data_IF_978117453177
#
_entry.id   IF_978117453177
#
_cell.length_a   1.000
_cell.length_b   1.000
_cell.length_c   1.000
_cell.angle_alpha   90.00
_cell.angle_beta   90.00
_cell.angle_gamma   90.00
#
_symmetry.space_group_name_H-M   'P 1'
#
loop_
_entity.id
_entity.type
_entity.pdbx_description
1 polymer ?
#
# COMPACT_ATOMS: atom_id res chain seq x y z
N UNK A 1 20.84 5.74 45.63
CA UNK A 1 20.55 6.71 44.10
C UNK A 1 20.76 5.33 43.68
N UNK A 2 19.66 4.52 43.16
CA UNK A 2 19.54 3.51 42.24
C UNK A 2 18.87 4.38 40.48
N UNK A 3 19.51 4.25 39.95
CA UNK A 3 19.33 4.24 38.04
C UNK A 3 18.17 3.75 37.63
N UNK A 4 17.17 4.18 37.45
CA UNK A 4 16.12 3.71 37.10
C UNK A 4 16.34 3.00 35.54
N UNK A 5 17.25 2.59 34.98
CA UNK A 5 17.05 1.58 33.45
C UNK A 5 15.67 1.20 33.06
N UNK A 6 14.74 2.46 32.46
CA UNK A 6 13.86 2.58 32.03
C UNK A 6 14.26 1.97 30.43
N UNK A 7 14.27 0.24 30.42
CA UNK A 7 14.44 -0.47 28.82
C UNK A 7 12.93 -0.22 28.33
N UNK A 8 12.79 0.59 27.48
CA UNK A 8 11.83 0.44 26.78
C UNK A 8 11.30 -0.89 25.98
N UNK A 9 10.80 -1.84 27.03
CA UNK A 9 10.26 -3.16 26.04
C UNK A 9 9.12 -2.45 25.21
N UNK A 10 9.09 -2.69 24.06
CA UNK A 10 7.91 -1.94 23.23
C UNK A 10 6.70 -3.30 23.23
N UNK A 11 5.61 -2.40 23.55
CA UNK A 11 4.48 -4.13 24.07
C UNK A 11 4.21 -4.09 22.46
N UNK A 12 4.33 -5.58 22.26
CA UNK A 12 3.82 -6.10 21.00
C UNK A 12 2.56 -5.34 20.35
N UNK A 13 2.76 -5.50 18.38
CA UNK A 13 1.58 -4.73 18.42
C UNK A 13 0.75 -5.80 17.65
N UNK A 14 -0.36 -6.25 18.01
CA UNK A 14 -0.97 -7.45 17.75
C UNK A 14 -1.75 -6.65 16.27
N UNK A 15 -1.58 -7.58 15.23
CA UNK A 15 -2.28 -7.06 13.59
C UNK A 15 -1.09 -6.11 13.20
N UNK A 16 0.09 -6.02 13.71
CA UNK A 16 1.20 -5.26 13.02
C UNK A 16 2.63 -5.81 12.68
N UNK A 17 3.23 -5.32 11.89
CA UNK A 17 4.71 -5.77 11.83
C UNK A 17 5.62 -5.32 13.30
N UNK A 18 6.25 -6.34 14.06
CA UNK A 18 7.12 -6.01 15.24
C UNK A 18 8.18 -6.51 14.04
N UNK A 19 9.81 -5.73 14.46
CA UNK A 19 10.80 -6.40 15.24
C UNK A 19 11.02 -6.98 16.66
N UNK A 20 10.95 -8.53 16.05
CA UNK A 20 11.42 -8.85 17.83
C UNK A 20 13.05 -10.45 17.76
N UNK A 21 13.68 -10.18 18.33
CA UNK A 21 14.84 -11.13 18.72
C UNK A 21 14.50 -12.53 19.10
N UNK A 22 14.91 -13.35 18.25
CA UNK A 22 15.25 -14.69 18.42
C UNK A 22 15.76 -15.50 19.95
N UNK A 23 15.03 -15.86 20.64
CA UNK A 23 15.47 -16.21 22.32
C UNK A 23 15.68 -17.56 22.00
N UNK A 24 14.93 -18.76 21.36
CA UNK A 24 14.93 -19.85 21.73
C UNK A 24 14.73 -20.79 20.78
N UNK A 25 15.73 -21.91 20.03
CA UNK A 25 15.06 -22.85 19.07
C UNK A 25 14.62 -24.18 19.73
N UNK A 26 13.28 -24.49 18.79
CA UNK A 26 12.57 -25.75 18.88
C UNK A 26 12.34 -26.53 17.29
N UNK A 27 12.15 -27.52 17.54
CA UNK A 27 11.91 -28.63 16.43
C UNK A 27 10.63 -28.40 15.66
N UNK A 28 9.97 -27.75 16.16
CA UNK A 28 8.47 -26.61 15.43
C UNK A 28 8.55 -25.15 14.99
N UNK A 29 9.72 -24.47 15.38
CA UNK A 29 9.94 -23.47 14.85
C UNK A 29 11.01 -22.90 16.13
N UNK A 30 10.72 -21.06 16.32
CA UNK A 30 11.61 -20.61 17.00
C UNK A 30 10.60 -19.56 18.31
N UNK A 31 11.11 -19.04 19.05
CA UNK A 31 10.29 -18.38 20.05
C UNK A 31 11.32 -16.91 20.06
N UNK A 32 10.29 -16.03 19.63
CA UNK A 32 10.94 -14.67 19.69
C UNK A 32 10.25 -13.72 20.76
N UNK A 33 10.80 -12.92 20.99
CA UNK A 33 11.19 -12.12 22.84
C UNK A 33 10.06 -11.29 22.58
N UNK A 34 8.83 -11.14 23.57
CA UNK A 34 7.59 -10.59 23.86
C UNK A 34 7.81 -10.04 25.10
N UNK A 35 8.55 -10.21 25.88
CA UNK A 35 9.11 -9.80 27.79
C UNK A 35 8.60 -10.56 28.26
N UNK A 36 8.30 -11.86 28.02
CA UNK A 36 7.49 -12.83 28.91
C UNK A 36 7.71 -14.34 28.44
N UNK A 37 6.87 -15.30 27.70
CA UNK A 37 6.91 -16.39 27.47
C UNK A 37 7.52 -16.44 26.19
N UNK A 38 7.20 -15.73 25.51
CA UNK A 38 8.03 -15.94 24.17
C UNK A 38 6.84 -16.06 22.66
N UNK A 39 6.55 -15.29 21.89
CA UNK A 39 5.56 -16.10 20.80
C UNK A 39 6.46 -16.84 20.05
N UNK A 40 5.77 -17.75 19.72
CA UNK A 40 6.30 -18.81 18.94
C UNK A 40 6.06 -18.41 17.06
N UNK A 41 7.33 -18.82 16.55
CA UNK A 41 7.34 -18.40 15.02
C UNK A 41 7.30 -19.75 14.37
N UNK A 42 6.56 -20.38 13.86
CA UNK A 42 6.59 -21.71 13.44
C UNK A 42 7.79 -21.89 12.09
N UNK A 43 7.82 -23.07 12.52
CA UNK A 43 9.43 -23.67 11.27
C UNK A 43 9.07 -23.26 9.95
N UNK A 44 7.76 -23.22 9.52
CA UNK A 44 7.61 -23.31 7.82
C UNK A 44 7.98 -21.79 7.73
N UNK A 45 8.00 -20.79 8.63
CA UNK A 45 7.69 -19.26 8.50
C UNK A 45 9.60 -18.73 9.02
N UNK A 46 10.10 -19.80 9.95
CA UNK A 46 11.48 -19.46 9.91
C UNK A 46 12.53 -19.27 8.26
N UNK A 47 13.26 -18.12 8.34
CA UNK A 47 14.50 -17.71 7.53
C UNK A 47 15.30 -19.38 8.07
N UNK A 48 15.79 -19.20 6.49
CA UNK A 48 17.33 -20.05 6.01
C UNK A 48 18.50 -19.08 6.87
N UNK A 49 19.63 -20.50 8.25
CA UNK A 49 19.98 -19.50 8.69
C UNK A 49 19.83 -18.87 9.68
N UNK A 50 18.54 -18.62 10.43
CA UNK A 50 18.09 -18.14 11.74
C UNK A 50 18.88 -18.51 12.95
N UNK A 51 19.50 -17.95 13.75
CA UNK A 51 20.26 -18.10 14.77
C UNK A 51 19.10 -17.66 16.14
N UNK A 52 19.48 -18.06 17.08
CA UNK A 52 19.62 -16.94 18.66
C UNK A 52 20.32 -15.89 18.84
N UNK A 53 19.45 -14.91 19.22
CA UNK A 53 20.12 -13.68 18.84
C UNK A 53 19.80 -12.88 17.72
N UNK A 54 19.17 -13.91 16.55
CA UNK A 54 18.83 -12.77 15.18
C UNK A 54 17.60 -11.80 15.77
N UNK A 55 17.45 -10.42 15.21
CA UNK A 55 16.19 -10.10 14.96
C UNK A 55 15.29 -10.54 13.76
N UNK A 56 14.09 -10.42 13.64
CA UNK A 56 12.87 -10.93 12.74
C UNK A 56 12.03 -9.87 13.28
N UNK A 57 11.79 -9.44 11.48
CA UNK A 57 10.82 -8.72 11.02
C UNK A 57 9.00 -9.42 10.97
N UNK A 58 8.36 -9.62 11.99
CA UNK A 58 7.57 -10.95 11.88
C UNK A 58 5.94 -10.20 12.08
N UNK A 59 5.01 -10.16 11.43
CA UNK A 59 3.51 -9.72 11.51
C UNK A 59 3.01 -11.09 12.78
N UNK A 60 2.40 -10.37 13.80
CA UNK A 60 1.83 -10.81 15.52
C UNK A 60 0.36 -10.95 15.32
N UNK A 61 -0.38 -12.16 15.30
CA UNK A 61 -1.55 -12.06 15.21
C UNK A 61 -2.45 -13.79 15.85
N UNK A 62 -3.22 -13.70 15.97
CA UNK A 62 -4.15 -14.78 17.00
C UNK A 62 -4.47 -16.01 15.85
N UNK A 63 -3.43 -17.16 16.32
CA UNK A 63 -3.73 -18.31 15.28
C UNK A 63 -5.71 -19.01 16.11
N UNK A 64 -5.85 -20.21 15.46
CA UNK A 64 -7.34 -20.73 15.78
C UNK A 64 -7.58 -21.08 17.02
N UNK A 65 -6.47 -21.16 17.78
CA UNK A 65 -6.65 -21.03 19.24
C UNK A 65 -6.48 -20.37 20.32
N UNK A 66 -7.18 -18.76 19.44
CA UNK A 66 -6.63 -17.85 20.38
C UNK A 66 -5.16 -17.22 20.47
N UNK A 67 -4.29 -18.10 20.56
CA UNK A 67 -2.75 -18.21 21.04
C UNK A 67 -1.93 -16.94 19.83
N UNK A 68 -1.20 -16.10 20.02
CA UNK A 68 -0.16 -15.45 20.09
C UNK A 68 0.33 -15.75 18.95
N UNK A 69 0.20 -15.44 18.12
CA UNK A 69 1.70 -16.26 16.80
C UNK A 69 1.88 -15.56 16.16
N UNK A 70 3.92 -15.99 15.54
CA UNK A 70 4.17 -14.82 14.36
C UNK A 70 4.31 -15.90 13.23
N UNK A 71 4.36 -15.03 12.49
CA UNK A 71 4.80 -15.33 10.82
C UNK A 71 5.56 -14.04 10.24
N UNK A 72 6.05 -14.45 8.93
CA UNK A 72 6.70 -13.84 8.30
C UNK A 72 6.47 -13.44 6.99
N UNK A 73 4.76 -13.86 6.48
CA UNK A 73 4.13 -13.75 5.69
C UNK A 73 3.58 -12.63 5.54
N UNK A 74 3.70 -11.95 4.73
CA UNK A 74 2.87 -10.76 4.18
C UNK A 74 1.20 -10.42 4.13
N UNK A 75 0.63 -10.53 5.22
CA UNK A 75 -0.53 -9.66 4.96
C UNK A 75 -0.95 -8.44 3.97
N UNK A 76 -2.12 -9.22 3.55
CA UNK A 76 -2.63 -7.45 2.19
C UNK A 76 -2.54 -6.16 3.21
N UNK A 77 -3.15 -6.26 4.64
CA UNK A 77 -2.70 -5.18 5.19
C UNK A 77 -2.65 -5.43 6.92
N UNK A 78 -2.83 -4.35 7.72
CA UNK A 78 -2.49 -4.14 8.78
C UNK A 78 -3.86 -3.69 9.74
N UNK A 79 -3.63 -3.72 11.23
CA UNK A 79 -4.39 -3.18 12.15
C UNK A 79 -4.43 -1.72 11.53
N UNK A 80 -5.30 -0.99 11.14
CA UNK A 80 -5.54 0.68 10.73
C UNK A 80 -5.84 0.67 9.22
N UNK A 81 -5.51 -0.36 8.53
CA UNK A 81 -5.41 -0.06 6.94
C UNK A 81 -6.69 -0.14 6.40
N UNK A 82 -7.00 0.23 5.63
CA UNK A 82 -8.30 -0.17 4.73
C UNK A 82 -7.73 -0.63 3.57
N UNK A 83 -8.43 -1.98 2.99
CA UNK A 83 -8.21 -2.82 2.25
C UNK A 83 -9.29 -3.23 1.53
N UNK A 84 -8.99 -4.40 0.41
CA UNK A 84 -9.61 -4.52 -0.76
C UNK A 84 -9.52 -6.29 -0.61
N UNK A 85 -10.25 -6.82 -0.26
CA UNK A 85 -10.31 -8.32 0.54
C UNK A 85 -11.21 -8.87 -0.24
N UNK A 86 -11.25 -10.42 -0.34
CA UNK A 86 -12.45 -10.84 -0.99
C UNK A 86 -12.68 -11.74 0.01
N UNK A 87 -13.85 -12.06 -0.20
CA UNK A 87 -14.73 -13.27 1.05
C UNK A 87 -14.85 -14.88 0.72
N UNK A 88 -13.79 -15.14 1.41
CA UNK A 88 -13.98 -16.68 1.20
C UNK A 88 -15.21 -17.53 1.62
N UNK A 89 -15.56 -17.25 2.95
CA UNK A 89 -17.33 -18.00 3.10
C UNK A 89 -17.57 -16.88 3.81
N UNK A 90 -18.82 -17.39 4.00
CA UNK A 90 -20.01 -16.71 4.85
C UNK A 90 -20.63 -17.72 5.90
N UNK A 91 -21.34 -16.65 7.28
CA UNK A 91 -22.00 -17.90 7.89
C UNK A 91 -22.73 -16.68 7.86
N UNK A 92 -23.83 -16.81 9.12
CA UNK A 92 -24.64 -16.60 10.17
C UNK A 92 -24.50 -15.45 10.83
N UNK A 93 -23.07 -15.17 11.77
CA UNK A 93 -22.44 -14.51 12.25
C UNK A 93 -21.43 -13.81 11.77
N UNK A 94 -21.46 -13.72 10.65
CA UNK A 94 -20.34 -12.76 9.72
C UNK A 94 -19.90 -13.50 8.37
N UNK A 95 -18.82 -13.05 7.98
CA UNK A 95 -17.55 -13.32 6.89
C UNK A 95 -16.49 -13.85 7.12
N UNK A 96 -16.17 -14.27 5.87
CA UNK A 96 -14.71 -15.07 6.46
C UNK A 96 -13.64 -14.58 5.15
N UNK A 97 -12.65 -13.90 5.15
CA UNK A 97 -12.19 -12.89 4.25
C UNK A 97 -10.63 -13.50 3.70
N UNK A 98 -10.46 -13.35 2.93
CA UNK A 98 -8.66 -13.73 2.43
C UNK A 98 -8.20 -12.67 2.56
N UNK A 99 -6.72 -12.49 3.16
CA UNK A 99 -5.84 -11.89 3.61
C UNK A 99 -4.88 -11.75 3.84
N UNK A 100 -4.25 -12.85 3.07
CA UNK A 100 -3.25 -13.31 2.85
C UNK A 100 -2.43 -14.83 3.97
N UNK A 101 -3.15 -14.52 5.13
CA UNK A 101 -2.61 -15.59 6.33
C UNK A 101 -3.58 -16.51 6.15
N UNK A 102 -3.16 -17.45 7.17
CA UNK A 102 -3.45 -19.01 7.25
C UNK A 102 -4.81 -19.15 7.90
N UNK A 103 -5.08 -17.93 9.00
CA UNK A 103 -6.44 -18.15 9.30
C UNK A 103 -7.42 -16.79 8.62
N UNK A 104 -8.15 -16.79 7.99
CA UNK A 104 -9.18 -15.75 7.52
C UNK A 104 -9.03 -14.53 8.53
N UNK A 105 -9.58 -13.32 8.26
CA UNK A 105 -10.00 -12.41 8.90
C UNK A 105 -11.35 -12.36 8.93
N UNK A 106 -11.94 -12.34 9.98
CA UNK A 106 -13.65 -12.05 10.27
C UNK A 106 -14.28 -10.93 10.17
N UNK A 107 -15.19 -10.36 9.27
CA UNK A 107 -16.14 -9.21 9.73
C UNK A 107 -17.70 -10.02 10.18
N UNK A 108 -17.34 -9.41 11.35
CA UNK A 108 -19.19 -9.75 12.08
C UNK A 108 -20.31 -9.20 11.03
N UNK A 109 -21.00 -9.63 11.37
CA UNK A 109 -22.49 -9.30 10.20
C UNK A 109 -22.98 -7.80 10.80
N UNK A 110 -22.86 -7.52 12.14
CA UNK A 110 -23.14 -6.00 12.54
C UNK A 110 -22.26 -5.06 12.02
N UNK A 111 -21.18 -5.31 11.87
CA UNK A 111 -19.54 -4.75 11.06
C UNK A 111 -20.12 -4.77 9.14
N UNK A 112 -20.69 -5.07 8.38
CA UNK A 112 -21.21 -5.29 7.34
C UNK A 112 -21.99 -4.08 6.76
N UNK A 113 -22.32 -3.22 5.60
CA UNK A 113 -23.23 -2.41 5.49
C UNK A 113 -24.03 -3.42 4.08
N UNK A 114 -23.66 -4.18 4.06
CA UNK A 114 -24.47 -5.30 3.43
C UNK A 114 -23.97 -6.63 3.37
N UNK A 115 -25.04 -7.88 3.07
CA UNK A 115 -24.62 -8.70 3.05
C UNK A 115 -23.57 -9.42 2.71
N UNK A 116 -22.43 -10.00 2.83
CA UNK A 116 -21.78 -10.23 2.17
C UNK A 116 -21.76 -11.62 1.14
N UNK A 117 -21.05 -11.80 0.07
CA UNK A 117 -21.30 -13.05 -0.25
C UNK A 117 -19.90 -13.53 -0.62
N UNK A 118 -19.81 -14.58 -0.83
CA UNK A 118 -18.80 -15.30 -1.25
C UNK A 118 -17.97 -15.36 -2.67
N UNK A 119 -16.23 -14.94 -2.80
CA UNK A 119 -15.92 -14.24 -3.68
C UNK A 119 -16.31 -13.00 -4.22
N UNK A 120 -17.14 -12.49 -3.35
CA UNK A 120 -17.33 -10.69 -3.27
C UNK A 120 -15.90 -10.09 -3.04
N UNK A 121 -15.60 -9.18 -3.57
CA UNK A 121 -14.72 -7.87 -3.31
C UNK A 121 -15.21 -7.28 -2.47
N UNK A 122 -14.82 -6.83 -1.24
CA UNK A 122 -15.25 -5.65 0.04
C UNK A 122 -14.20 -4.99 0.76
N UNK A 123 -14.44 -3.33 0.05
CA UNK A 123 -13.35 -2.84 1.01
C UNK A 123 -13.31 -2.54 2.41
N UNK A 124 -12.83 -2.86 2.90
CA UNK A 124 -13.18 -2.69 4.79
C UNK A 124 -11.54 -2.61 5.40
N UNK A 125 -11.94 -1.99 6.73
CA UNK A 125 -10.73 -1.47 7.70
C UNK A 125 -10.71 -2.67 8.86
N UNK A 126 -9.44 -2.74 8.82
CA UNK A 126 -8.59 -4.40 9.59
C UNK A 126 -8.82 -3.14 10.91
N UNK A 127 -9.36 -3.97 12.45
CA UNK A 127 -9.32 -3.23 13.53
C UNK A 127 -9.30 -4.29 14.68
N UNK A 128 -9.11 -3.81 16.06
CA UNK A 128 -8.91 -5.05 17.00
C UNK A 128 -10.06 -4.35 17.51
N UNK A 129 -11.10 -5.81 17.58
CA UNK A 129 -12.09 -5.66 18.32
C UNK A 129 -12.14 -5.37 20.32
N UNK A 130 -12.28 -4.80 20.47
CA UNK A 130 -11.95 -4.06 22.23
C UNK A 130 -12.25 -5.24 23.08
N UNK A 131 -13.60 -5.80 22.44
CA UNK A 131 -14.34 -7.06 23.46
C UNK A 131 -13.47 -8.00 23.77
N UNK A 132 -12.98 -8.31 22.36
CA UNK A 132 -12.50 -9.62 22.63
C UNK A 132 -11.27 -9.76 22.04
N UNK A 133 -10.15 -8.55 22.24
CA UNK A 133 -8.88 -8.10 21.46
C UNK A 133 -8.17 -8.91 20.42
N UNK A 134 -9.22 -9.38 19.46
CA UNK A 134 -9.15 -9.75 18.11
C UNK A 134 -9.14 -9.13 16.95
N UNK A 135 -8.40 -9.52 15.91
CA UNK A 135 -8.41 -9.20 14.74
C UNK A 135 -9.71 -9.27 14.33
N UNK A 136 -10.35 -8.08 13.71
CA UNK A 136 -11.69 -8.10 13.06
C UNK A 136 -11.36 -7.21 11.79
N UNK A 137 -12.34 -7.09 11.06
CA UNK A 137 -12.64 -6.03 9.72
C UNK A 137 -14.11 -5.65 9.91
N UNK A 138 -14.49 -4.47 9.44
CA UNK A 138 -15.60 -3.62 8.96
C UNK A 138 -15.77 -3.10 7.76
N UNK A 139 -17.09 -3.14 7.47
CA UNK A 139 -17.57 -1.85 6.09
C UNK A 139 -17.57 -0.61 6.58
N UNK A 140 -17.73 -0.51 7.71
CA UNK A 140 -17.97 0.62 8.86
C UNK A 140 -17.35 1.36 8.91
N UNK A 141 -16.54 2.01 8.01
CA UNK A 141 -15.84 3.07 8.16
C UNK A 141 -15.48 4.31 8.01
N UNK A 142 -16.41 4.78 7.68
CA UNK A 142 -17.08 6.43 7.04
C UNK A 142 -16.63 7.26 7.59
N UNK A 143 -17.08 6.55 9.27
CA UNK A 143 -16.92 7.75 10.39
C UNK A 143 -16.07 7.65 10.96
N UNK A 144 -14.94 7.09 10.58
CA UNK A 144 -13.63 7.09 11.03
C UNK A 144 -12.24 8.18 10.31
N UNK A 145 -13.01 8.73 8.67
CA UNK A 145 -12.29 9.45 7.92
C UNK A 145 -13.09 10.94 8.09
N UNK A 146 -11.99 11.80 8.78
CA UNK A 146 -12.07 13.04 8.96
C UNK A 146 -11.47 14.07 8.24
N UNK A 147 -11.69 15.16 7.56
CA UNK A 147 -10.69 16.53 7.21
C UNK A 147 -10.93 17.50 8.02
N UNK A 148 -11.21 17.83 9.26
CA UNK A 148 -11.57 18.68 10.00
C UNK A 148 -10.21 18.93 10.59
N UNK A 149 -9.62 17.52 10.92
CA UNK A 149 -8.12 18.02 11.52
C UNK A 149 -7.16 17.31 10.49
N UNK A 150 -6.23 18.15 9.56
CA UNK A 150 -5.68 17.69 8.43
C UNK A 150 -3.98 17.46 8.90
N UNK A 151 -3.90 15.67 8.96
CA UNK A 151 -2.28 15.88 9.40
C UNK A 151 -1.57 15.68 8.11
N UNK A 152 -1.75 16.06 6.65
CA UNK A 152 -0.86 16.33 5.87
C UNK A 152 -0.62 17.50 5.06
N UNK A 153 0.14 17.85 4.20
CA UNK A 153 0.56 18.67 4.24
C UNK A 153 0.70 19.22 2.05
N UNK A 154 0.37 20.28 1.81
CA UNK A 154 0.87 20.32 0.60
C UNK A 154 2.02 19.85 -0.17
N UNK A 155 1.77 19.38 -1.26
CA UNK A 155 3.04 18.16 -2.37
C UNK A 155 3.76 17.30 -0.94
N UNK A 156 3.39 16.96 0.48
CA UNK A 156 3.41 15.82 0.73
C UNK A 156 3.27 14.44 -0.04
N UNK A 157 3.96 13.48 -0.11
CA UNK A 157 3.62 11.96 -0.69
C UNK A 157 2.91 10.94 0.43
N UNK A 158 1.64 10.61 -0.41
CA UNK A 158 0.91 10.30 0.73
C UNK A 158 0.42 8.78 0.14
N UNK A 159 -0.24 7.77 0.61
CA UNK A 159 -0.99 6.77 0.57
C UNK A 159 -2.32 6.70 0.08
N UNK A 160 -2.38 6.66 -1.40
CA UNK A 160 -4.29 6.87 -1.86
C UNK A 160 -5.19 5.30 -1.87
N UNK A 161 -6.32 5.06 -1.53
CA UNK A 161 -7.06 3.92 -1.95
C UNK A 161 -8.17 4.49 -2.24
N UNK A 162 -8.50 3.74 -3.48
CA UNK A 162 -9.24 4.41 -4.30
C UNK A 162 -11.03 4.02 -3.43
N UNK A 163 -11.83 4.52 -3.64
CA UNK A 163 -13.28 4.90 -2.29
C UNK A 163 -14.13 4.53 -2.87
N UNK A 164 -14.21 5.50 -4.20
CA UNK A 164 -15.36 5.22 -4.81
C UNK A 164 -15.49 6.77 -5.89
N UNK A 165 -15.81 5.83 -7.13
CA UNK A 165 -16.27 6.80 -8.65
C UNK A 165 -16.96 7.91 -8.27
N UNK A 166 -17.16 8.95 -9.40
CA UNK A 166 -17.88 10.33 -9.04
C UNK A 166 -17.51 10.89 -10.60
N UNK A 167 -18.48 11.35 -10.95
CA UNK A 167 -18.07 12.10 -12.39
C UNK A 167 -17.44 13.29 -12.71
N UNK A 168 -16.48 13.80 -11.84
CA UNK A 168 -14.84 14.25 -11.98
C UNK A 168 -14.00 13.96 -11.79
N UNK A 169 -13.78 12.08 -11.26
CA UNK A 169 -12.98 11.65 -11.04
C UNK A 169 -13.54 10.59 -9.79
N UNK A 170 -12.05 10.63 -8.67
CA UNK A 170 -12.70 9.49 -7.82
C UNK A 170 -11.98 10.17 -6.11
N UNK A 171 -12.99 9.95 -5.40
CA UNK A 171 -13.44 10.02 -4.12
C UNK A 171 -12.01 9.08 -3.50
N UNK A 172 -10.69 9.30 -2.85
CA UNK A 172 -9.50 8.39 -2.41
C UNK A 172 -9.59 8.61 -1.12
N UNK A 173 -8.90 7.58 -0.22
CA UNK A 173 -8.87 7.56 1.19
C UNK A 173 -7.21 8.07 1.49
N UNK A 174 -6.89 8.95 1.78
CA UNK A 174 -5.51 9.27 2.29
C UNK A 174 -4.96 8.95 3.99
N UNK A 175 -3.81 8.46 3.53
CA UNK A 175 -3.34 7.76 4.95
C UNK A 175 -4.13 7.18 5.69
N UNK A 176 -5.25 6.25 5.40
CA UNK A 176 -6.16 6.12 6.21
C UNK A 176 -6.94 6.22 7.41
N UNK A 177 -6.78 7.72 6.63
CA UNK A 177 -7.62 8.98 7.86
C UNK A 177 -8.09 10.04 6.98
N UNK A 178 -8.04 10.45 6.15
CA UNK A 178 -8.68 11.56 5.03
C UNK A 178 -8.84 11.15 3.99
N UNK A 179 -9.79 12.42 3.61
CA UNK A 179 -10.71 11.84 2.23
C UNK A 179 -9.95 13.05 0.89
N UNK A 180 -10.04 12.74 -0.30
CA UNK A 180 -9.51 13.62 -1.74
C UNK A 180 -10.41 13.71 -2.39
N UNK A 181 -10.59 13.96 -3.47
CA UNK A 181 -10.46 13.82 -4.73
C UNK A 181 -9.41 13.55 -6.24
N UNK A 182 -8.96 12.74 -6.39
CA UNK A 182 -8.85 12.73 -7.33
C UNK A 182 -9.09 12.64 -8.57
N UNK A 183 -8.92 13.51 -9.85
CA UNK A 183 -9.50 14.28 -10.33
C UNK A 183 -9.39 13.54 -11.93
N UNK A 184 -9.78 13.07 -13.07
CA UNK A 184 -10.00 12.38 -13.91
C UNK A 184 -9.05 12.52 -15.01
N UNK A 185 -8.53 13.66 -14.75
CA UNK A 185 -7.10 14.40 -15.76
C UNK A 185 -5.94 14.12 -15.00
N UNK A 186 -5.72 13.21 -14.05
CA UNK A 186 -4.52 13.02 -13.29
C UNK A 186 -4.73 11.39 -13.06
N UNK A 187 -5.28 10.94 -14.18
CA UNK A 187 -5.74 9.58 -14.38
C UNK A 187 -4.98 8.85 -15.13
N UNK A 188 -3.60 8.19 -15.29
CA UNK A 188 -3.00 7.56 -16.34
C UNK A 188 -3.07 6.13 -16.73
N UNK A 189 -4.07 5.88 -16.09
CA UNK A 189 -4.05 4.30 -15.68
C UNK A 189 -5.59 3.88 -15.48
N UNK A 190 -6.16 2.52 -16.09
CA UNK A 190 -7.10 2.37 -15.30
C UNK A 190 -7.13 1.66 -14.07
N UNK A 191 -7.48 2.50 -13.04
CA UNK A 191 -7.91 2.44 -11.56
C UNK A 191 -9.06 2.07 -11.26
N UNK A 192 -9.63 0.99 -10.18
CA UNK A 192 -10.41 0.17 -9.53
C UNK A 192 -10.85 0.70 -8.16
N UNK A 193 -12.03 0.47 -7.90
CA UNK A 193 -12.40 0.97 -6.06
C UNK A 193 -11.49 0.02 -5.20
N UNK A 194 -10.96 0.62 -4.62
CA UNK A 194 -10.35 -0.56 -3.67
C UNK A 194 -8.28 -0.55 -4.28
N UNK A 195 -8.07 0.05 -5.28
CA UNK A 195 -6.98 0.27 -5.46
C UNK A 195 -6.11 0.83 -4.51
N UNK A 196 -4.68 0.66 -4.47
CA UNK A 196 -3.66 0.89 -3.74
C UNK A 196 -2.63 1.57 -4.27
N UNK A 197 -1.92 2.76 -4.27
CA UNK A 197 -0.53 3.09 -4.82
C UNK A 197 -0.59 4.54 -3.77
N UNK A 198 0.90 5.21 -4.18
CA UNK A 198 0.93 6.67 -4.04
C UNK A 198 0.73 7.61 -4.70
N UNK A 199 0.81 8.77 -4.09
CA UNK A 199 0.41 9.69 -4.53
C UNK A 199 0.86 11.13 -4.01
N UNK A 200 0.48 12.42 -3.96
CA UNK A 200 1.06 13.70 -3.27
C UNK A 200 -0.39 14.80 -3.47
N UNK A 201 -0.44 15.41 -2.56
CA UNK A 201 -1.68 16.22 -2.02
C UNK A 201 -1.12 17.30 -2.67
N UNK A 202 -1.89 17.60 -3.79
CA UNK A 202 -1.69 18.68 -4.73
C UNK A 202 -2.37 20.47 -4.93
N UNK A 203 -4.06 20.18 -4.26
CA UNK A 203 -4.15 21.09 -3.13
C UNK A 203 -4.82 21.48 -2.20
N UNK A 204 -4.70 21.86 -1.51
CA UNK A 204 -5.70 22.14 0.31
C UNK A 204 -6.95 23.33 0.23
N UNK A 205 -8.13 23.02 0.23
CA UNK A 205 -8.96 24.19 0.34
C UNK A 205 -8.64 24.86 1.79
N UNK A 206 -9.53 25.97 1.98
CA UNK A 206 -9.66 26.64 3.06
C UNK A 206 -11.11 25.68 4.23
N UNK A 207 -11.67 25.10 3.25
CA UNK A 207 -12.65 23.72 3.47
C UNK A 207 -12.33 22.44 4.13
N UNK A 208 -10.93 22.63 3.83
CA UNK A 208 -10.19 21.35 4.20
C UNK A 208 -10.39 20.06 3.27
N UNK A 209 -11.15 20.54 1.93
CA UNK A 209 -11.25 19.70 1.04
C UNK A 209 -9.59 19.50 0.22
N UNK A 210 -9.50 18.46 -0.17
CA UNK A 210 -8.01 18.12 -0.87
C UNK A 210 -8.42 17.48 -1.91
N UNK A 211 -7.29 18.33 -3.01
CA UNK A 211 -6.92 17.55 -4.51
C UNK A 211 -5.76 16.78 -4.24
N UNK A 212 -5.51 15.53 -4.77
CA UNK A 212 -4.53 14.55 -4.49
C UNK A 212 -4.38 14.65 -6.60
N UNK A 213 -2.87 14.07 -6.89
CA UNK A 213 -2.63 13.34 -7.61
C UNK A 213 -1.96 12.55 -7.52
N UNK A 214 -1.83 11.39 -8.56
CA UNK A 214 -1.46 9.87 -8.71
C UNK A 214 0.13 10.19 -8.88
N UNK A 215 1.35 9.17 -8.39
CA UNK A 215 2.67 9.38 -8.63
C UNK A 215 3.50 10.19 -7.81
N UNK A 216 4.80 10.64 -8.16
CA UNK A 216 5.39 11.66 -7.48
C UNK A 216 5.72 13.20 -7.38
N UNK A 217 5.49 13.92 -6.90
CA UNK A 217 5.70 15.14 -7.62
C UNK A 217 6.49 16.14 -8.08
N UNK A 218 6.35 17.05 -8.85
CA UNK A 218 7.00 18.01 -9.61
C UNK A 218 8.09 17.26 -10.70
N UNK A 219 9.27 17.70 -10.47
CA UNK A 219 10.72 17.05 -11.40
C UNK A 219 11.43 15.59 -10.65
N UNK A 220 10.68 15.17 -9.59
CA UNK A 220 10.56 13.40 -9.12
C UNK A 220 10.36 12.88 -10.29
N UNK A 221 8.88 13.13 -10.73
CA UNK A 221 8.27 12.35 -11.84
C UNK A 221 8.91 12.32 -13.14
N UNK A 222 9.74 13.76 -13.27
CA UNK A 222 10.62 13.68 -14.56
C UNK A 222 11.63 12.83 -14.36
N UNK A 223 12.57 12.94 -13.53
CA UNK A 223 13.17 11.83 -13.36
C UNK A 223 13.15 10.40 -13.41
N UNK A 224 11.79 9.75 -13.05
CA UNK A 224 11.63 8.39 -13.10
C UNK A 224 11.41 8.08 -14.32
N UNK A 225 10.41 9.19 -14.80
CA UNK A 225 10.07 8.56 -16.31
C UNK A 225 10.84 8.89 -17.45
N UNK A 226 12.01 10.00 -17.24
CA UNK A 226 13.12 9.61 -18.05
C UNK A 226 13.82 8.98 -17.90
N UNK A 227 14.31 7.70 -17.25
CA UNK A 227 14.61 6.81 -16.43
C UNK A 227 14.37 5.89 -17.01
N UNK A 228 12.87 5.62 -16.97
CA UNK A 228 11.80 4.15 -17.77
C UNK A 228 12.37 4.81 -19.26
N UNK A 229 12.19 6.10 -19.81
CA UNK A 229 12.32 6.28 -21.46
C UNK A 229 13.62 5.18 -21.88
N UNK A 230 15.02 5.94 -20.83
CA UNK A 230 16.21 5.38 -21.21
C UNK A 230 16.24 4.26 -21.20
N UNK A 231 15.68 3.39 -19.92
CA UNK A 231 15.55 1.83 -20.08
C UNK A 231 14.89 1.41 -21.01
N UNK A 232 14.09 1.72 -22.04
CA UNK A 232 13.23 1.48 -22.64
C UNK A 232 14.31 1.52 -24.32
N UNK A 233 14.96 2.57 -24.40
CA UNK A 233 15.62 2.54 -25.45
C UNK A 233 16.62 1.16 -25.45
N UNK A 234 17.64 1.03 -24.57
CA UNK A 234 18.43 0.32 -23.95
C UNK A 234 17.98 -1.24 -24.51
N UNK A 235 16.88 -1.58 -24.01
CA UNK A 235 16.21 -2.95 -24.47
C UNK A 235 15.68 -2.86 -25.53
N UNK A 236 15.44 -1.51 -26.82
CA UNK A 236 15.16 -1.52 -28.28
C UNK A 236 16.36 -1.11 -29.21
N UNK A 237 17.49 -1.65 -28.53
CA UNK A 237 18.43 -1.26 -29.50
C UNK A 237 18.87 0.35 -29.82
N UNK A 238 18.84 0.74 -28.50
CA UNK A 238 18.95 2.75 -28.52
C UNK A 238 17.49 3.46 -29.41
N UNK A 239 16.82 2.88 -30.27
CA UNK A 239 15.91 4.21 -30.82
C UNK A 239 14.12 3.46 -30.78
N UNK A 240 13.74 4.18 -30.38
CA UNK A 240 12.07 4.29 -30.21
C UNK A 240 11.39 5.16 -31.58
N UNK A 241 10.11 4.08 -32.02
CA UNK A 241 9.68 5.40 -33.37
C UNK A 241 8.65 5.81 -32.78
N UNK A 242 9.10 6.88 -31.81
CA UNK A 242 7.89 7.70 -31.09
C UNK A 242 8.30 8.77 -31.03
N UNK A 243 7.29 10.01 -31.83
CA UNK A 243 7.81 11.51 -31.13
C UNK A 243 6.71 12.43 -30.90
N UNK A 244 6.76 13.37 -30.77
CA UNK A 244 5.46 14.33 -30.01
C UNK A 244 4.42 14.39 -30.78
N UNK A 245 3.99 14.07 -31.85
CA UNK A 245 2.86 13.69 -32.34
C UNK A 245 1.95 12.08 -32.50
N UNK A 246 2.75 11.08 -32.07
CA UNK A 246 2.50 10.00 -31.86
C UNK A 246 1.33 10.10 -31.22
N UNK A 247 0.30 9.17 -31.02
CA UNK A 247 -0.92 8.93 -30.91
C UNK A 247 -1.35 8.63 -29.13
N UNK A 248 -1.86 9.41 -28.48
CA UNK A 248 -2.04 9.59 -26.40
C UNK A 248 -2.14 7.90 -25.89
N UNK A 249 -3.16 7.04 -26.91
CA UNK A 249 -3.53 5.72 -26.44
C UNK A 249 -1.88 4.87 -26.64
N UNK A 250 -0.98 5.37 -27.92
CA UNK A 250 0.43 4.66 -28.32
C UNK A 250 1.57 4.73 -27.37
N UNK A 251 1.34 5.92 -26.88
CA UNK A 251 2.39 6.73 -25.74
C UNK A 251 2.13 6.22 -24.58
N UNK A 252 0.67 6.26 -23.90
CA UNK A 252 0.34 5.20 -22.97
C UNK A 252 0.46 4.01 -22.92
N UNK A 253 0.36 3.29 -24.12
CA UNK A 253 0.41 1.83 -23.64
C UNK A 253 1.72 1.56 -23.60
N UNK A 254 2.98 2.01 -24.29
CA UNK A 254 4.32 2.12 -24.24
C UNK A 254 4.98 2.16 -23.47
N UNK A 255 5.07 3.97 -23.09
CA UNK A 255 5.57 4.36 -21.66
C UNK A 255 4.74 4.45 -20.55
N UNK A 256 3.69 4.23 -20.40
CA UNK A 256 2.44 4.55 -19.14
C UNK A 256 2.62 5.59 -18.81
N UNK A 257 2.56 6.71 -19.41
CA UNK A 257 2.84 7.95 -19.19
C UNK A 257 1.95 9.06 -19.97
N UNK A 258 1.18 10.05 -19.65
CA UNK A 258 0.44 10.93 -20.76
C UNK A 258 1.04 11.42 -21.59
N UNK A 259 0.63 11.92 -22.92
CA UNK A 259 1.27 12.82 -24.10
C UNK A 259 1.45 13.88 -23.48
N UNK A 260 1.24 14.67 -22.55
CA UNK A 260 2.25 15.96 -21.97
C UNK A 260 2.97 15.64 -21.17
N UNK A 261 3.41 14.35 -20.21
CA UNK A 261 4.27 14.06 -19.21
C UNK A 261 5.54 13.14 -20.48
N UNK A 262 5.23 12.85 -21.34
CA UNK A 262 6.26 12.20 -22.41
C UNK A 262 6.69 13.58 -23.26
N UNK A 263 6.50 14.80 -23.76
CA UNK A 263 6.87 15.67 -24.45
C UNK A 263 7.44 16.51 -22.84
N UNK A 264 7.38 16.28 -22.31
CA UNK A 264 8.26 17.37 -21.25
C UNK A 264 9.39 16.66 -20.75
N UNK A 265 9.51 15.24 -20.94
CA UNK A 265 10.45 13.75 -20.71
C UNK A 265 11.32 13.62 -21.37
N UNK A 266 10.74 13.70 -22.84
CA UNK A 266 11.70 14.11 -24.47
C UNK A 266 12.52 15.39 -24.17
N UNK A 267 11.54 16.40 -23.89
CA UNK A 267 12.62 17.85 -23.89
C UNK A 267 13.21 17.80 -22.81
N UNK A 268 13.39 17.07 -21.77
CA UNK A 268 14.25 17.06 -20.84
C UNK A 268 15.73 16.48 -21.28
N UNK A 269 14.84 14.82 -21.45
CA UNK A 269 16.51 14.35 -21.98
C UNK A 269 17.12 14.99 -22.91
N UNK A 270 16.34 15.24 -24.18
CA UNK A 270 17.22 16.16 -25.02
C UNK A 270 18.00 17.67 -24.84
N UNK A 271 17.72 18.30 -23.76
CA UNK A 271 18.24 19.18 -23.15
C UNK A 271 19.38 18.89 -22.59
N UNK A 272 19.43 17.55 -21.89
CA UNK A 272 20.64 16.67 -21.33
C UNK A 272 21.16 16.30 -22.05
N UNK A 273 21.18 15.72 -23.60
CA UNK A 273 21.93 15.32 -24.55
C UNK A 273 21.97 14.31 -24.03
N UNK A 274 21.20 13.71 -23.72
CA UNK A 274 20.65 11.98 -23.59
C UNK A 274 20.22 11.05 -24.48
N UNK A 275 19.19 12.23 -25.63
CA UNK A 275 18.76 11.31 -26.18
C UNK A 275 19.02 12.27 -27.90
N UNK A 276 18.72 12.05 -28.77
CA UNK A 276 18.76 12.64 -29.79
C UNK A 276 17.03 12.25 -30.20
N UNK A 277 16.74 13.36 -30.89
CA UNK A 277 15.36 13.63 -31.76
C UNK A 277 15.66 13.86 -33.71
N UNK A 278 14.65 12.55 -33.90
CA UNK A 278 14.33 12.34 -35.50
C UNK A 278 13.69 12.42 -35.61
N UNK A 279 13.31 12.61 -37.36
CA UNK A 279 11.80 12.65 -37.79
C UNK A 279 10.61 11.70 -37.84
N UNK A 280 10.89 10.50 -37.58
CA UNK A 280 10.46 9.08 -36.97
C UNK A 280 10.45 8.55 -35.64
N UNK A 281 11.02 9.25 -34.79
CA UNK A 281 11.66 8.79 -33.47
C UNK A 281 12.82 9.18 -32.76
N UNK A 282 12.99 8.95 -31.81
CA UNK A 282 14.41 9.30 -30.92
C UNK A 282 15.36 7.87 -30.45
N UNK A 283 16.57 8.60 -30.32
CA UNK A 283 17.46 7.46 -30.26
C UNK A 283 18.31 7.79 -28.74
N UNK A 284 18.94 7.06 -28.01
CA UNK A 284 20.25 7.35 -27.36
C UNK A 284 21.24 8.45 -28.12
N UNK A 285 21.54 8.96 -27.40
CA UNK A 285 22.69 10.22 -27.80
C UNK A 285 24.30 9.21 -27.60
N UNK A 286 24.82 9.53 -28.25
CA UNK A 286 26.59 8.42 -28.53
C UNK A 286 27.12 9.12 -26.87
#
# INVERSE_FOLDING_TARGET
>A
MAGLNCYLYGMIQVGRFNTLQVIRKVDFGVFLDDGAQGILLPKRFVPAHCNVGDSLKVFVYHDGEDRLIATTQQPMGQVGDIVKLQAVSTTAQGAFMHWGLMKDLFVPRSAQLSGMKPKGEYLVKIFIDEKTGRIAATEKFASDLSNENLTVQLMEQVNLVVYRRTDIGYVVIINNLHTGVLHHNEIYRSISVGDRFGGFIKNIYPDNKIDVAAGKPGYGRVNDEAEKIITLLQNHNGYLPYHDKSGAEEIYEVFGMSKKTFKMTLGNLYRQKKIVLEKTGFRLAD
#
